data_IF_487227984622
#
_entry.id   IF_487227984622
#
_cell.length_a   1.000
_cell.length_b   1.000
_cell.length_c   1.000
_cell.angle_alpha   90.00
_cell.angle_beta   90.00
_cell.angle_gamma   90.00
#
_symmetry.space_group_name_H-M   'P 1'
#
loop_
_entity.id
_entity.type
_entity.pdbx_description
1 polymer ?
#
# COMPACT_ATOMS: atom_id res chain seq x y z
N UNK A 1 -20.54 -23.81 18.53
CA UNK A 1 -20.67 -23.86 16.84
C UNK A 1 -21.93 -23.82 16.58
N UNK A 2 -22.58 -22.96 16.11
CA UNK A 2 -24.26 -22.69 15.91
C UNK A 2 -24.16 -23.67 14.60
N UNK A 3 -25.77 -24.56 14.74
CA UNK A 3 -25.68 -25.33 13.18
C UNK A 3 -26.28 -24.40 12.10
N UNK A 4 -25.95 -24.99 11.21
CA UNK A 4 -26.64 -24.50 9.80
C UNK A 4 -28.34 -24.31 9.66
N UNK A 5 -28.90 -25.20 10.41
CA UNK A 5 -29.71 -25.01 11.22
C UNK A 5 -30.66 -23.61 12.17
N UNK A 6 -30.17 -23.53 12.86
CA UNK A 6 -30.19 -22.28 13.42
C UNK A 6 -30.19 -20.57 13.21
N UNK A 7 -29.08 -20.82 12.15
CA UNK A 7 -29.01 -19.65 11.31
C UNK A 7 -30.28 -20.18 9.62
N UNK A 8 -30.32 -20.87 9.64
CA UNK A 8 -31.61 -21.32 9.12
C UNK A 8 -33.48 -20.82 9.47
N UNK A 9 -33.39 -21.21 10.99
CA UNK A 9 -34.45 -20.67 11.21
C UNK A 9 -34.30 -18.93 11.52
N UNK A 10 -33.36 -18.52 11.89
CA UNK A 10 -33.01 -16.86 12.23
C UNK A 10 -33.03 -16.28 10.63
N UNK A 11 -32.85 -16.68 9.66
CA UNK A 11 -33.09 -16.07 8.51
C UNK A 11 -34.42 -16.09 7.79
N UNK A 12 -35.42 -17.18 8.16
CA UNK A 12 -36.86 -17.09 8.24
C UNK A 12 -37.54 -16.65 8.76
N UNK A 13 -36.77 -16.48 10.01
CA UNK A 13 -37.70 -15.28 11.07
C UNK A 13 -37.46 -13.91 10.47
N UNK A 14 -36.43 -13.98 10.04
CA UNK A 14 -36.01 -12.23 9.42
C UNK A 14 -36.59 -12.18 7.94
N UNK A 15 -37.13 -13.20 7.10
CA UNK A 15 -38.04 -12.57 6.05
C UNK A 15 -38.98 -12.88 6.12
N UNK A 16 -39.87 -13.38 6.99
CA UNK A 16 -41.46 -13.52 7.67
C UNK A 16 -41.77 -12.08 7.91
N UNK A 17 -42.19 -11.79 6.68
CA UNK A 17 -43.19 -10.76 6.11
C UNK A 17 -44.01 -10.88 6.81
N UNK A 18 -44.48 -9.64 8.23
CA UNK A 18 -46.01 -9.65 8.50
C UNK A 18 -46.43 -8.27 6.95
N UNK A 19 -47.70 -8.58 7.23
CA UNK A 19 -48.96 -8.04 6.55
C UNK A 19 -48.86 -6.53 6.22
N UNK A 20 -48.23 -5.92 6.93
CA UNK A 20 -48.02 -4.20 7.10
C UNK A 20 -47.17 -3.65 6.26
N UNK A 21 -47.81 -3.12 5.09
CA UNK A 21 -47.11 -2.67 3.69
C UNK A 21 -46.25 -1.71 4.58
N UNK A 22 -46.09 -0.78 4.96
CA UNK A 22 -45.44 0.38 6.05
C UNK A 22 -44.30 -0.02 6.11
N UNK A 23 -44.59 -0.76 7.03
CA UNK A 23 -42.77 -0.95 7.99
C UNK A 23 -41.86 -1.64 7.11
N UNK A 24 -42.79 -2.81 6.43
CA UNK A 24 -41.54 -3.19 4.85
C UNK A 24 -40.46 -1.94 4.30
N UNK A 25 -41.00 -0.94 3.93
CA UNK A 25 -40.64 0.06 3.36
C UNK A 25 -39.06 0.96 3.98
N UNK A 26 -39.83 1.21 5.40
CA UNK A 26 -39.25 1.80 6.48
C UNK A 26 -37.75 1.21 6.73
N UNK A 27 -37.59 -0.09 6.89
CA UNK A 27 -37.05 -1.01 6.95
C UNK A 27 -35.58 -0.82 5.70
N UNK A 28 -36.09 -1.02 4.29
CA UNK A 28 -35.11 -1.25 3.10
C UNK A 28 -34.66 0.38 3.13
N UNK A 29 -35.07 1.43 3.23
CA UNK A 29 -34.69 2.62 3.19
C UNK A 29 -33.16 2.73 4.22
N UNK A 30 -34.32 2.08 5.49
CA UNK A 30 -33.01 2.02 6.77
C UNK A 30 -31.46 1.33 6.60
N UNK A 31 -31.91 0.22 5.94
CA UNK A 31 -30.53 -0.70 5.69
C UNK A 31 -29.89 0.08 4.39
N UNK A 32 -30.83 0.63 3.14
CA UNK A 32 -29.93 0.59 2.54
C UNK A 32 -28.69 2.39 2.91
N UNK A 33 -29.66 2.77 3.96
CA UNK A 33 -29.16 4.28 4.20
C UNK A 33 -27.89 3.71 5.30
N UNK A 34 -27.75 2.71 6.25
CA UNK A 34 -26.71 2.70 7.00
C UNK A 34 -25.59 1.84 6.33
N UNK A 35 -26.20 1.03 5.14
CA UNK A 35 -25.36 0.48 4.20
C UNK A 35 -24.17 1.37 3.50
N UNK A 36 -25.06 2.41 2.84
CA UNK A 36 -24.35 3.33 2.21
C UNK A 36 -23.27 4.00 3.34
N UNK A 37 -23.77 4.53 4.34
CA UNK A 37 -22.78 5.20 5.27
C UNK A 37 -21.80 4.73 5.63
N UNK A 38 -22.07 3.28 6.39
CA UNK A 38 -20.34 2.23 6.61
C UNK A 38 -19.73 2.12 5.41
N UNK A 39 -20.43 2.07 4.02
CA UNK A 39 -19.96 1.93 2.50
C UNK A 39 -18.58 3.18 2.88
N UNK A 40 -19.05 4.37 2.64
CA UNK A 40 -18.43 5.36 2.68
C UNK A 40 -17.38 5.59 3.75
N UNK A 41 -17.58 4.97 4.95
CA UNK A 41 -16.18 5.43 6.21
C UNK A 41 -15.31 4.25 6.10
N UNK A 42 -15.83 3.04 5.42
CA UNK A 42 -14.43 1.56 5.06
C UNK A 42 -13.92 2.82 3.91
N UNK A 43 -14.49 3.11 2.86
CA UNK A 43 -13.59 3.45 1.39
C UNK A 43 -12.82 4.35 1.86
N UNK A 44 -13.35 5.60 2.49
CA UNK A 44 -12.38 6.85 3.25
C UNK A 44 -11.31 6.11 3.88
N UNK A 45 -11.44 5.22 4.90
CA UNK A 45 -10.32 4.41 5.87
C UNK A 45 -9.11 3.92 4.44
N UNK A 46 -9.86 3.00 3.74
CA UNK A 46 -9.12 2.22 2.98
C UNK A 46 -8.35 3.46 1.95
N UNK A 47 -8.59 3.89 1.12
CA UNK A 47 -8.03 5.12 0.37
C UNK A 47 -7.11 5.63 1.20
N UNK A 48 -7.35 6.43 2.29
CA UNK A 48 -5.63 7.06 3.54
C UNK A 48 -5.23 6.14 3.64
N UNK A 49 -5.34 4.81 4.06
CA UNK A 49 -4.51 3.76 4.50
C UNK A 49 -3.44 3.27 3.37
N UNK A 50 -4.07 3.24 2.64
CA UNK A 50 -3.58 2.49 1.05
C UNK A 50 -2.46 3.69 0.84
N UNK A 51 -3.05 5.37 0.32
CA UNK A 51 -2.16 6.17 -0.33
C UNK A 51 -0.94 6.20 0.81
N UNK A 52 -1.10 6.29 2.43
CA UNK A 52 -0.25 6.41 2.88
C UNK A 52 1.29 5.65 3.17
N UNK A 53 0.80 4.51 2.61
CA UNK A 53 1.96 3.55 2.89
C UNK A 53 2.34 3.57 1.54
N UNK A 54 2.01 4.29 0.25
CA UNK A 54 2.53 4.16 -0.70
C UNK A 54 3.18 5.65 -0.84
N UNK A 55 2.66 6.75 -0.52
CA UNK A 55 3.25 8.26 -0.49
C UNK A 55 4.09 8.12 0.66
N UNK A 56 4.40 7.31 1.47
CA UNK A 56 5.78 6.93 2.52
C UNK A 56 6.73 6.14 1.71
N UNK A 57 6.92 5.06 1.39
CA UNK A 57 7.45 4.52 0.45
C UNK A 57 8.16 5.23 -0.57
N UNK A 58 7.22 6.49 -1.60
CA UNK A 58 7.78 6.90 -2.28
C UNK A 58 8.69 8.20 -1.83
N UNK A 59 8.61 8.66 -0.75
CA UNK A 59 9.26 9.74 -0.37
C UNK A 59 10.28 9.27 0.02
N UNK A 60 10.36 8.18 1.28
CA UNK A 60 11.88 7.72 1.57
C UNK A 60 12.29 7.03 1.02
N UNK A 61 11.94 6.54 -0.29
CA UNK A 61 12.55 5.54 -1.15
C UNK A 61 13.26 6.36 -2.56
N UNK A 62 12.99 7.30 -2.49
CA UNK A 62 13.32 8.38 -3.24
C UNK A 62 15.17 8.85 -2.46
N UNK A 63 15.07 8.88 -1.67
CA UNK A 63 16.91 9.39 -1.02
C UNK A 63 17.31 7.76 -0.84
N UNK A 64 18.30 8.26 -1.64
CA UNK A 64 19.23 7.19 -1.15
C UNK A 64 19.63 6.93 0.46
N UNK A 65 19.66 5.80 0.85
CA UNK A 65 20.05 5.66 1.95
C UNK A 65 21.53 5.57 2.23
N UNK A 66 22.20 5.36 1.03
CA UNK A 66 23.62 4.91 0.93
C UNK A 66 24.43 5.70 -0.36
N UNK A 67 25.72 7.00 -0.13
CA UNK A 67 25.90 7.15 -1.58
C UNK A 67 27.24 6.56 -1.89
N UNK A 68 27.95 5.82 -2.24
CA UNK A 68 29.08 5.98 -2.09
C UNK A 68 29.50 6.65 -3.30
N UNK A 69 30.88 7.18 -3.12
CA UNK A 69 31.34 8.50 -3.56
C UNK A 69 32.98 7.75 -3.53
N UNK A 70 34.04 7.89 -4.91
CA UNK A 70 34.90 7.37 -5.15
C UNK A 70 36.16 8.92 -4.25
N UNK A 71 37.04 8.32 -3.69
CA UNK A 71 38.30 9.48 -3.20
C UNK A 71 38.72 10.12 -4.44
N UNK A 72 38.97 11.67 -4.58
CA UNK A 72 39.62 12.46 -5.49
C UNK A 72 40.65 11.44 -5.87
N UNK A 73 41.12 10.62 -6.88
CA UNK A 73 42.26 10.70 -7.22
C UNK A 73 42.99 11.34 -8.30
N UNK A 74 44.08 11.82 -8.04
CA UNK A 74 45.01 12.53 -9.08
C UNK A 74 45.65 11.43 -10.10
N UNK A 75 45.64 11.71 -11.58
CA UNK A 75 45.71 11.27 -12.79
C UNK A 75 47.90 11.68 -12.62
N UNK A 76 48.18 11.25 -13.72
CA UNK A 76 49.54 11.40 -13.64
C UNK A 76 49.94 12.80 -13.94
N UNK A 77 48.72 13.67 -14.69
CA UNK A 77 48.99 14.65 -15.04
C UNK A 77 48.37 15.75 -13.60
N UNK A 78 48.21 15.40 -12.93
CA UNK A 78 47.60 16.55 -11.92
C UNK A 78 45.99 16.64 -11.90
N UNK A 79 45.25 16.28 -13.16
CA UNK A 79 44.04 16.33 -13.16
C UNK A 79 43.52 15.95 -11.59
N UNK A 80 42.39 16.19 -10.75
CA UNK A 80 41.33 15.25 -10.35
C UNK A 80 40.04 14.89 -10.68
N UNK A 81 39.81 13.36 -10.65
CA UNK A 81 39.10 12.78 -10.96
C UNK A 81 37.79 12.31 -9.99
N UNK A 82 36.98 12.44 -9.77
CA UNK A 82 36.02 11.77 -8.82
C UNK A 82 35.05 11.12 -9.64
N UNK A 83 35.01 10.65 -10.82
CA UNK A 83 34.28 9.73 -11.83
C UNK A 83 34.46 8.33 -11.36
N UNK A 84 34.12 7.42 -11.36
CA UNK A 84 34.00 6.38 -11.11
C UNK A 84 34.08 5.50 -12.05
N UNK A 85 34.58 5.06 -12.96
CA UNK A 85 35.04 4.34 -14.63
C UNK A 85 34.13 3.35 -14.48
N UNK A 86 34.19 2.24 -13.57
CA UNK A 86 33.90 1.30 -13.39
C UNK A 86 32.92 0.92 -12.88
N UNK A 87 31.78 2.10 -12.87
CA UNK A 87 30.47 1.88 -12.28
C UNK A 87 29.50 0.73 -12.31
N UNK A 88 29.28 0.31 -13.80
CA UNK A 88 28.89 -0.62 -14.31
C UNK A 88 28.60 -2.31 -13.53
N UNK A 89 30.10 -2.47 -13.26
CA UNK A 89 30.54 -3.44 -12.27
C UNK A 89 30.35 -3.40 -11.02
N UNK A 90 30.71 -1.93 -10.10
CA UNK A 90 30.24 -1.72 -8.94
C UNK A 90 28.54 -2.13 -8.42
N UNK A 91 28.03 -1.12 -9.80
CA UNK A 91 26.59 -1.29 -9.62
C UNK A 91 26.42 -2.94 -9.51
N UNK A 92 26.31 -3.83 -10.50
CA UNK A 92 26.30 -5.26 -10.25
C UNK A 92 26.30 -6.15 -8.83
N UNK A 93 27.70 -5.65 -8.25
CA UNK A 93 28.12 -5.91 -6.73
C UNK A 93 27.06 -5.76 -6.48
N UNK A 94 26.93 -4.03 -6.00
CA UNK A 94 26.28 -3.81 -5.03
C UNK A 94 24.51 -3.63 -5.11
N UNK A 95 24.02 -4.31 -6.50
CA UNK A 95 22.54 -4.65 -6.59
C UNK A 95 22.54 -6.69 -5.81
N UNK A 96 23.51 -7.46 -5.57
CA UNK A 96 23.38 -8.56 -6.14
C UNK A 96 23.64 -9.00 -4.67
N UNK A 97 23.41 -7.78 -3.42
CA UNK A 97 23.45 -7.69 -2.24
C UNK A 97 22.15 -7.76 -1.50
N UNK A 98 21.66 -8.93 -0.56
CA UNK A 98 20.80 -9.29 -0.14
C UNK A 98 19.86 -8.41 0.50
N UNK A 99 20.56 -6.84 1.66
CA UNK A 99 19.98 -6.09 1.74
C UNK A 99 20.09 -5.24 1.33
N UNK A 100 20.24 -4.85 -0.72
CA UNK A 100 20.11 -3.64 -1.14
C UNK A 100 18.73 -3.83 -2.16
N UNK A 101 17.88 -3.00 -2.07
CA UNK A 101 16.75 -2.97 -2.19
C UNK A 101 16.36 -2.51 -3.90
N UNK A 102 17.20 -1.21 -3.94
CA UNK A 102 17.94 -0.70 -5.35
C UNK A 102 19.03 0.03 -5.51
N UNK A 103 19.47 0.44 -6.14
CA UNK A 103 20.78 0.32 -6.99
C UNK A 103 20.87 1.22 -8.38
N UNK A 104 21.09 2.81 -7.81
CA UNK A 104 20.87 3.52 -9.31
C UNK A 104 22.96 4.29 -9.56
N UNK A 105 23.20 4.42 -10.81
CA UNK A 105 24.36 5.16 -10.67
C UNK A 105 23.39 6.90 -10.86
N UNK A 106 24.35 7.53 -9.84
CA UNK A 106 23.97 9.23 -10.31
C UNK A 106 25.10 9.81 -11.54
N UNK A 107 24.60 10.27 -12.74
CA UNK A 107 25.37 10.63 -13.72
C UNK A 107 25.43 12.03 -13.20
#
# INVERSE_FOLDING_TARGET
>A
MFSYFEFLIAWRYLRSKRSEGGVTTMTWISLIGISLSVFALIATLSVRSGFRTELVDTILGANAHVTVYNQPMKDAEGNVYRSIKDYERLNTIISSLESVHRSAPLI
#
